data_IF_734160275267
#
_entry.id   IF_734160275267
#
_cell.length_a   1.000
_cell.length_b   1.000
_cell.length_c   1.000
_cell.angle_alpha   90.00
_cell.angle_beta   90.00
_cell.angle_gamma   90.00
#
_symmetry.space_group_name_H-M   'P 1'
#
loop_
_entity.id
_entity.type
_entity.pdbx_description
1 polymer ?
#
# COMPACT_ATOMS: atom_id res chain seq x y z
N UNK A 1 -9.50 8.45 -6.71
CA UNK A 1 -10.17 6.91 -5.66
C UNK A 1 -9.75 6.77 -3.77
N UNK A 2 -10.26 6.05 -3.90
CA UNK A 2 -10.76 5.93 -2.27
C UNK A 2 -11.27 4.21 -1.56
N UNK A 3 -10.81 3.97 -0.73
CA UNK A 3 -11.45 3.01 0.22
C UNK A 3 -12.05 3.63 0.92
N UNK A 4 -13.45 3.24 0.79
CA UNK A 4 -14.84 3.51 1.05
C UNK A 4 -14.86 2.55 2.38
N UNK A 5 -15.50 1.57 2.40
CA UNK A 5 -15.71 0.26 3.35
C UNK A 5 -15.17 -0.79 2.88
N UNK A 6 -14.43 -1.50 4.52
CA UNK A 6 -13.91 -3.07 3.95
C UNK A 6 -14.90 -4.07 4.85
N UNK A 7 -15.26 -4.99 4.15
CA UNK A 7 -15.96 -6.07 4.87
C UNK A 7 -15.36 -7.13 5.18
N UNK A 8 -15.38 -8.04 6.01
CA UNK A 8 -14.78 -9.57 6.67
C UNK A 8 -15.59 -10.40 7.48
N UNK A 9 -15.13 -11.54 6.95
CA UNK A 9 -16.13 -13.14 7.44
C UNK A 9 -14.68 -13.84 7.66
N UNK A 10 -15.03 -14.26 8.94
CA UNK A 10 -13.54 -14.67 9.59
C UNK A 10 -12.33 -14.43 9.05
N UNK A 11 -12.00 -13.14 9.05
CA UNK A 11 -10.69 -13.05 8.54
C UNK A 11 -9.80 -12.51 9.94
N UNK A 12 -9.65 -13.81 10.58
CA UNK A 12 -8.59 -13.47 11.77
C UNK A 12 -9.05 -13.08 12.92
N UNK A 13 -8.74 -11.84 13.92
CA UNK A 13 -8.85 -11.26 15.03
C UNK A 13 -10.16 -9.97 14.46
N UNK A 14 -10.62 -9.86 12.99
CA UNK A 14 -10.96 -8.59 12.54
C UNK A 14 -12.86 -9.07 13.38
N UNK A 15 -13.50 -8.42 13.20
CA UNK A 15 -14.70 -8.36 13.56
C UNK A 15 -15.56 -8.86 12.24
N UNK A 16 -16.35 -9.70 11.77
CA UNK A 16 -17.41 -9.88 11.12
C UNK A 16 -18.70 -8.77 10.77
N UNK A 17 -18.36 -7.66 10.78
CA UNK A 17 -18.55 -6.39 10.48
C UNK A 17 -18.53 -5.25 9.43
N UNK A 18 -18.87 -4.43 8.61
CA UNK A 18 -18.98 -3.40 8.12
C UNK A 18 -17.38 -2.33 8.92
N UNK A 19 -16.29 -2.44 7.82
CA UNK A 19 -15.49 -1.19 8.32
C UNK A 19 -15.67 0.01 7.58
N UNK A 20 -16.36 0.90 7.86
CA UNK A 20 -16.64 2.14 7.19
C UNK A 20 -15.45 3.13 7.43
N UNK A 21 -14.94 3.69 6.61
CA UNK A 21 -13.44 4.68 6.10
C UNK A 21 -14.44 6.42 6.09
N UNK A 22 -15.77 6.33 6.10
CA UNK A 22 -16.62 7.54 5.83
C UNK A 22 -16.36 8.49 7.56
N UNK A 23 -16.41 9.29 7.24
CA UNK A 23 -16.82 10.58 8.27
C UNK A 23 -18.35 10.42 8.98
N UNK A 24 -18.05 10.51 10.12
CA UNK A 24 -19.20 10.35 11.23
C UNK A 24 -20.60 11.48 11.14
N UNK A 25 -19.92 12.36 10.22
CA UNK A 25 -20.44 14.06 10.33
C UNK A 25 -20.89 14.23 9.01
N UNK A 26 -19.95 13.79 7.95
CA UNK A 26 -20.00 14.62 6.52
C UNK A 26 -20.25 13.18 5.93
N UNK A 27 -20.41 11.89 5.64
CA UNK A 27 -20.75 10.46 5.46
C UNK A 27 -19.99 10.66 3.95
N UNK A 28 -18.72 11.70 4.06
CA UNK A 28 -17.81 11.80 3.16
C UNK A 28 -16.62 10.68 3.20
N UNK A 29 -15.86 10.09 2.20
CA UNK A 29 -14.90 9.12 2.78
C UNK A 29 -13.74 10.06 2.87
N UNK A 30 -12.90 9.63 4.05
CA UNK A 30 -11.81 10.17 4.61
C UNK A 30 -10.60 10.32 4.17
N UNK A 31 -9.60 11.03 3.38
CA UNK A 31 -8.19 11.21 2.99
C UNK A 31 -7.31 10.32 3.98
N UNK A 32 -7.65 10.75 5.67
CA UNK A 32 -6.52 10.12 6.56
C UNK A 32 -7.12 9.30 7.13
N UNK A 33 -7.16 8.29 7.49
CA UNK A 33 -7.53 7.26 8.08
C UNK A 33 -6.26 6.02 9.20
N UNK A 34 -6.58 6.14 10.29
CA UNK A 34 -5.54 5.64 10.99
C UNK A 34 -6.33 4.07 11.92
N UNK A 35 -6.23 3.22 11.48
CA UNK A 35 -6.64 2.03 12.54
C UNK A 35 -5.68 1.83 13.73
N UNK A 36 -6.16 1.99 14.63
CA UNK A 36 -6.13 1.70 16.11
C UNK A 36 -6.38 0.42 16.62
N UNK A 37 -6.08 -0.08 18.53
CA UNK A 37 -6.22 -1.15 18.69
C UNK A 37 -5.42 -1.99 19.09
N UNK A 38 -5.82 -2.95 20.60
CA UNK A 38 -4.87 -3.90 21.18
C UNK A 38 -3.94 -4.64 19.98
N UNK A 39 -2.71 -5.22 20.71
CA UNK A 39 -1.50 -5.88 19.66
C UNK A 39 -2.52 -7.21 19.32
N UNK A 40 -2.69 -7.31 18.03
CA UNK A 40 -3.19 -8.82 17.48
C UNK A 40 -4.52 -8.30 17.32
N UNK A 41 -5.33 -7.18 17.15
CA UNK A 41 -6.41 -6.92 16.89
C UNK A 41 -6.87 -6.91 15.46
N UNK A 42 -5.60 -7.29 14.75
CA UNK A 42 -5.79 -7.31 12.80
C UNK A 42 -5.07 -6.16 12.07
N UNK A 43 -4.93 -5.07 12.76
CA UNK A 43 -4.39 -3.54 11.90
C UNK A 43 -3.60 -3.91 11.24
N UNK A 44 -2.51 -4.89 11.06
CA UNK A 44 -1.61 -5.57 9.43
C UNK A 44 -2.38 -6.41 8.70
N UNK A 45 -3.80 -6.90 9.42
CA UNK A 45 -4.42 -7.61 8.75
C UNK A 45 -5.59 -6.93 7.47
N UNK A 46 -5.96 -5.75 8.41
CA UNK A 46 -7.17 -4.78 7.10
C UNK A 46 -6.49 -4.71 6.46
N UNK A 47 -4.99 -3.83 6.60
CA UNK A 47 -4.24 -3.11 5.50
C UNK A 47 -4.01 -4.28 4.49
N UNK A 48 -3.52 -5.58 4.89
CA UNK A 48 -3.30 -6.61 3.76
C UNK A 48 -4.61 -7.19 3.25
N UNK A 49 -5.98 -7.19 3.77
CA UNK A 49 -6.75 -7.55 2.89
C UNK A 49 -6.92 -6.65 1.51
N UNK A 50 -6.95 -5.33 1.65
CA UNK A 50 -7.22 -4.11 0.77
C UNK A 50 -5.76 -4.76 -0.07
N UNK A 51 -4.45 -4.82 0.32
CA UNK A 51 -3.45 -4.84 -0.66
C UNK A 51 -3.93 -6.10 -1.58
N UNK A 52 -3.88 -7.04 -0.92
CA UNK A 52 -4.28 -8.98 -1.42
C UNK A 52 -5.36 -8.51 -2.50
N UNK A 53 -6.40 -8.02 -2.57
CA UNK A 53 -7.70 -7.83 -3.37
C UNK A 53 -6.89 -6.65 -4.58
N UNK A 54 -6.42 -6.14 -4.09
CA UNK A 54 -6.16 -4.89 -5.63
C UNK A 54 -4.89 -5.62 -6.60
N UNK A 55 -3.91 -6.63 -5.52
CA UNK A 55 -2.94 -7.18 -6.44
C UNK A 55 -3.74 -8.60 -7.57
N UNK A 56 -5.10 -9.21 -6.67
CA UNK A 56 -6.25 -9.83 -7.39
C UNK A 56 -6.83 -9.80 -8.02
N UNK A 57 -6.62 -7.71 -8.06
CA UNK A 57 -7.99 -7.40 -9.17
C UNK A 57 -6.86 -6.94 -10.48
N UNK A 58 -5.91 -7.14 -10.26
CA UNK A 58 -4.55 -7.12 -11.38
C UNK A 58 -4.39 -7.94 -12.49
N UNK A 59 -4.50 -8.99 -11.52
CA UNK A 59 -4.60 -10.56 -12.28
C UNK A 59 -6.09 -10.74 -13.04
N UNK A 60 -7.02 -10.53 -12.15
CA UNK A 60 -8.51 -10.76 -13.02
C UNK A 60 -8.57 -9.32 -14.27
N UNK A 61 -7.88 -8.33 -13.99
CA UNK A 61 -8.31 -7.35 -15.21
C UNK A 61 -7.11 -7.88 -16.52
N UNK A 62 -5.86 -8.43 -16.12
CA UNK A 62 -5.13 -9.18 -17.41
C UNK A 62 -5.91 -10.37 -17.64
N UNK A 63 -6.06 -11.79 -16.92
CA UNK A 63 -5.98 -12.73 -17.23
C UNK A 63 -7.83 -13.18 -17.39
N UNK A 64 -8.29 -12.53 -17.01
CA UNK A 64 -9.66 -13.21 -17.10
C UNK A 64 -10.06 -14.35 -16.21
N UNK A 65 -9.23 -14.53 -15.25
CA UNK A 65 -8.61 -16.46 -14.68
C UNK A 65 -9.06 -16.29 -13.44
N UNK A 66 -9.31 -16.93 -12.60
CA UNK A 66 -9.24 -17.34 -11.31
C UNK A 66 -7.51 -17.21 -10.77
N UNK A 67 -7.29 -16.44 -9.64
CA UNK A 67 -6.16 -16.70 -9.38
C UNK A 67 -5.22 -18.34 -9.23
N UNK A 68 -3.85 -17.89 -9.56
CA UNK A 68 -3.17 -18.86 -9.94
C UNK A 68 -2.42 -19.77 -8.47
N UNK A 69 -2.53 -20.72 -8.40
CA UNK A 69 -2.54 -21.94 -6.86
C UNK A 69 -1.15 -21.63 -6.25
N UNK A 70 -0.06 -20.86 -7.49
CA UNK A 70 1.17 -20.04 -6.52
C UNK A 70 1.08 -18.38 -5.89
N UNK A 71 0.06 -18.05 -6.33
CA UNK A 71 0.01 -16.25 -6.08
C UNK A 71 -0.30 -16.05 -5.12
N UNK A 72 0.35 -15.23 -4.32
CA UNK A 72 0.01 -14.46 -2.69
C UNK A 72 -0.78 -14.06 -1.99
N UNK A 73 -1.79 -13.39 -3.19
CA UNK A 73 -3.15 -12.98 -3.15
C UNK A 73 -4.26 -14.35 -2.61
N UNK A 74 -3.79 -15.30 -3.54
CA UNK A 74 -4.90 -16.21 -3.40
C UNK A 74 -4.35 -16.97 -2.21
N UNK A 75 -2.76 -17.40 -1.74
CA UNK A 75 -2.60 -17.89 -0.63
C UNK A 75 -3.05 -17.60 0.44
N UNK A 76 -3.46 -16.19 0.23
CA UNK A 76 -3.33 -15.37 1.93
C UNK A 76 -5.46 -15.37 1.86
N UNK A 77 -5.75 -14.49 0.82
CA UNK A 77 -7.29 -15.00 0.88
C UNK A 77 -8.49 -16.03 0.95
N UNK A 78 -7.38 -16.92 0.38
CA UNK A 78 -7.95 -18.71 1.02
C UNK A 78 -8.20 -18.97 1.91
N UNK A 79 -7.39 -18.31 3.45
CA UNK A 79 -7.89 -18.48 4.82
C UNK A 79 -8.66 -18.41 5.39
N UNK A 80 -9.33 -17.07 4.62
CA UNK A 80 -10.81 -16.19 5.18
C UNK A 80 -11.55 -17.17 4.52
N UNK A 81 -13.06 -16.87 4.57
CA UNK A 81 -14.61 -17.11 4.56
C UNK A 81 -14.88 -16.09 3.80
N UNK A 82 -14.29 -14.56 4.28
CA UNK A 82 -14.92 -13.50 2.79
C UNK A 82 -13.89 -12.04 3.52
N UNK A 83 -13.68 -11.61 2.36
CA UNK A 83 -13.04 -10.36 2.19
C UNK A 83 -13.52 -9.50 1.13
N UNK A 84 -13.99 -8.65 1.37
CA UNK A 84 -14.36 -7.08 0.50
C UNK A 84 -14.17 -5.48 0.50
N UNK A 85 -13.60 -4.93 -0.64
CA UNK A 85 -13.18 -3.75 -0.67
C UNK A 85 -13.95 -3.05 -1.43
N UNK A 86 -14.72 -1.72 -0.86
CA UNK A 86 -15.51 -0.74 -1.59
C UNK A 86 -14.60 0.70 -1.87
N UNK A 87 -14.46 0.64 -3.24
CA UNK A 87 -13.58 1.92 -4.00
C UNK A 87 -14.55 2.71 -5.00
N UNK A 88 -14.55 4.05 -4.34
CA UNK A 88 -15.14 5.56 -4.86
C UNK A 88 -13.84 6.22 -5.31
N UNK A 89 -14.35 7.42 -6.16
CA UNK A 89 -13.59 8.25 -6.99
C UNK A 89 -12.93 7.91 -8.40
N UNK A 90 -13.60 6.83 -9.02
CA UNK A 90 -13.06 6.26 -10.00
C UNK A 90 -13.64 6.93 -11.14
N UNK A 91 -13.75 8.38 -11.30
CA UNK A 91 -14.64 8.89 -12.15
C UNK A 91 -13.73 8.77 -13.73
N UNK A 92 -12.21 8.91 -14.06
CA UNK A 92 -11.76 8.13 -14.77
C UNK A 92 -11.92 7.03 -15.74
N UNK A 93 -13.32 5.84 -15.08
CA UNK A 93 -13.53 5.08 -15.31
C UNK A 93 -14.48 4.59 -15.24
N UNK A 94 -15.45 5.14 -14.53
CA UNK A 94 -16.95 4.98 -13.67
C UNK A 94 -17.39 5.89 -13.35
N UNK A 95 -18.37 6.12 -13.39
CA UNK A 95 -19.28 7.05 -11.70
C UNK A 95 -19.90 6.16 -10.48
N UNK A 96 -19.56 4.41 -11.33
CA UNK A 96 -20.22 3.69 -10.04
C UNK A 96 -18.87 3.75 -8.98
N UNK A 97 -19.26 3.17 -7.58
CA UNK A 97 -18.49 2.40 -6.64
C UNK A 97 -18.34 1.28 -7.29
N UNK A 98 -16.79 0.59 -7.26
CA UNK A 98 -16.87 -0.50 -7.66
C UNK A 98 -16.10 -1.63 -6.53
N UNK A 99 -16.56 -2.79 -6.18
CA UNK A 99 -16.24 -3.59 -4.86
C UNK A 99 -15.49 -4.71 -5.35
N UNK A 100 -14.29 -5.10 -4.97
CA UNK A 100 -13.26 -6.28 -4.96
C UNK A 100 -13.72 -6.83 -4.15
N UNK A 101 -13.78 -8.38 -4.28
CA UNK A 101 -14.38 -9.21 -3.61
C UNK A 101 -13.26 -10.89 -3.56
N UNK A 102 -13.00 -11.55 -2.79
CA UNK A 102 -12.95 -12.99 -2.02
C UNK A 102 -13.41 -13.44 -1.10
N UNK A 103 -14.55 -14.32 -1.52
CA UNK A 103 -15.10 -15.32 -0.52
C UNK A 103 -16.17 -16.25 -1.10
N UNK A 104 -16.97 -16.36 0.33
CA UNK A 104 -17.61 -17.40 -0.04
C UNK A 104 -19.15 -17.32 -0.81
N UNK A 105 -19.64 -18.11 -1.25
CA UNK A 105 -20.72 -17.75 -2.60
C UNK A 105 -22.20 -16.93 -1.66
N UNK A 106 -22.44 -17.76 -0.42
CA UNK A 106 -23.43 -17.32 -0.02
C UNK A 106 -23.16 -15.67 0.76
N UNK A 107 -21.99 -16.04 1.63
CA UNK A 107 -21.88 -14.41 1.99
C UNK A 107 -21.77 -13.44 0.81
N UNK A 108 -21.02 -13.52 -0.49
CA UNK A 108 -21.11 -12.72 -1.67
C UNK A 108 -22.12 -12.12 -2.09
N UNK A 109 -23.14 -13.23 -2.06
CA UNK A 109 -23.90 -12.93 -2.92
C UNK A 109 -25.34 -12.13 -1.51
N UNK A 110 -25.30 -12.08 -0.44
CA UNK A 110 -25.92 -11.64 0.27
C UNK A 110 -25.98 -10.21 0.51
N UNK A 111 -23.71 -9.85 0.16
CA UNK A 111 -23.34 -8.42 0.19
C UNK A 111 -23.68 -7.60 -1.40
N UNK A 112 -23.81 -8.31 -2.29
CA UNK A 112 -24.45 -8.09 -3.86
C UNK A 112 -25.43 -7.32 -3.61
N UNK A 113 -26.79 -8.39 -2.70
CA UNK A 113 -27.72 -7.88 -3.04
C UNK A 113 -28.20 -6.61 -1.86
N UNK A 114 -27.46 -6.29 -0.73
CA UNK A 114 -27.46 -5.38 0.03
C UNK A 114 -26.96 -3.82 -0.87
N UNK A 115 -25.78 -4.37 -1.73
CA UNK A 115 -24.98 -3.72 -1.87
C UNK A 115 -25.17 -3.35 -3.78
N UNK A 116 -26.52 -3.00 -4.36
CA UNK A 116 -26.86 -3.18 -5.50
C UNK A 116 -26.21 -2.00 -6.43
N UNK A 117 -25.78 -0.93 -5.34
CA UNK A 117 -25.22 0.28 -6.37
C UNK A 117 -23.74 0.40 -6.91
N UNK A 118 -23.37 -0.71 -6.34
CA UNK A 118 -21.65 -1.42 -6.22
C UNK A 118 -21.75 -2.30 -7.52
N UNK A 119 -20.81 -2.20 -8.54
CA UNK A 119 -20.53 -2.84 -9.29
C UNK A 119 -19.62 -3.80 -8.71
N UNK A 120 -19.24 -5.07 -8.60
CA UNK A 120 -19.23 -5.74 -7.69
C UNK A 120 -18.15 -6.57 -9.02
N UNK A 121 -16.81 -7.03 -8.39
CA UNK A 121 -15.96 -7.97 -9.21
C UNK A 121 -14.87 -8.81 -7.82
N UNK A 122 -14.90 -10.51 -8.34
CA UNK A 122 -14.11 -10.86 -7.29
C UNK A 122 -14.28 -12.54 -7.46
N UNK A 123 -13.63 -13.27 -6.59
CA UNK A 123 -13.43 -15.01 -7.08
C UNK A 123 -14.79 -15.55 -5.62
N UNK A 124 -16.13 -16.03 -6.02
CA UNK A 124 -16.72 -16.97 -4.91
C UNK A 124 -15.78 -18.27 -4.88
N UNK A 125 -15.84 -18.61 -3.66
CA UNK A 125 -15.30 -20.18 -3.45
C UNK A 125 -16.66 -20.70 -2.55
N UNK A 126 -17.29 -22.14 -3.10
CA UNK A 126 -17.81 -23.08 -2.17
C UNK A 126 -17.25 -24.45 -1.83
N UNK A 127 -17.70 -24.83 -0.19
CA UNK A 127 -17.30 -26.01 -0.35
C UNK A 127 -18.53 -26.90 -0.87
N UNK A 128 -18.07 -28.40 -1.65
CA UNK A 128 -19.25 -29.09 -1.64
C UNK A 128 -18.82 -30.50 -1.11
N UNK A 129 -19.95 -31.05 -0.52
CA UNK A 129 -19.51 -32.46 0.58
C UNK A 129 -18.29 -33.61 0.05
N UNK A 130 -17.64 -33.22 -0.77
CA UNK A 130 -16.41 -33.74 -1.30
C UNK A 130 -15.35 -32.71 -0.86
N UNK A 131 -14.41 -32.99 -0.60
CA UNK A 131 -13.44 -31.94 0.11
C UNK A 131 -13.00 -30.62 -1.19
N UNK A 132 -13.28 -31.00 -2.51
CA UNK A 132 -13.04 -30.13 -3.20
C UNK A 132 -13.85 -28.75 -2.90
N UNK A 133 -12.91 -27.80 -3.55
CA UNK A 133 -13.62 -26.18 -3.44
C UNK A 133 -13.78 -26.01 -4.72
N UNK A 134 -15.24 -25.21 -4.81
CA UNK A 134 -15.35 -25.07 -6.01
C UNK A 134 -15.16 -23.60 -6.16
N UNK A 135 -14.10 -23.16 -7.37
CA UNK A 135 -14.82 -21.62 -7.46
C UNK A 135 -15.03 -21.06 -8.79
N UNK A 136 -15.29 -19.71 -8.48
CA UNK A 136 -15.40 -19.12 -10.08
C UNK A 136 -15.00 -17.43 -9.89
N UNK A 137 -14.95 -16.75 -10.79
CA UNK A 137 -14.34 -15.77 -11.35
C UNK A 137 -16.24 -14.65 -11.46
N UNK A 138 -16.11 -13.84 -10.65
CA UNK A 138 -17.66 -13.36 -11.48
C UNK A 138 -17.25 -11.94 -10.96
N UNK A 139 -17.91 -11.49 -12.24
CA UNK A 139 -17.99 -10.29 -12.42
C UNK A 139 -19.68 -9.33 -12.87
N UNK A 140 -20.13 -9.06 -11.36
CA UNK A 140 -21.58 -8.41 -12.05
C UNK A 140 -21.86 -7.82 -13.46
N UNK A 141 -23.08 -8.85 -13.74
CA UNK A 141 -23.27 -8.47 -15.43
C UNK A 141 -23.44 -7.47 -16.03
N UNK A 142 -23.42 -5.98 -15.06
CA UNK A 142 -23.46 -5.07 -15.83
C UNK A 142 -22.22 -3.88 -15.84
N UNK A 143 -21.94 -3.86 -17.14
CA UNK A 143 -20.81 -3.03 -17.39
C UNK A 143 -19.70 -3.35 -18.05
N UNK A 144 -19.33 -3.70 -18.68
CA UNK A 144 -18.30 -4.39 -19.11
C UNK A 144 -17.18 -3.29 -19.76
N UNK A 145 -17.39 -2.20 -20.12
CA UNK A 145 -17.29 -1.16 -20.34
C UNK A 145 -16.13 -0.52 -19.90
N UNK A 146 -16.13 -0.06 -18.32
CA UNK A 146 -15.06 0.11 -17.18
C UNK A 146 -13.81 -0.58 -16.73
N UNK A 147 -14.49 -2.28 -17.19
CA UNK A 147 -13.98 -3.31 -17.08
C UNK A 147 -12.82 -3.12 -17.87
N UNK A 148 -13.02 -3.33 -19.34
CA UNK A 148 -12.30 -3.29 -19.78
C UNK A 148 -10.94 -1.79 -20.49
N UNK A 149 -11.54 -0.42 -20.09
CA UNK A 149 -10.95 0.43 -19.77
C UNK A 149 -9.72 0.47 -18.59
N UNK A 150 -9.88 -0.25 -17.66
CA UNK A 150 -9.44 -0.29 -16.40
C UNK A 150 -7.62 -1.33 -16.71
N UNK A 151 -8.58 -2.59 -17.31
CA UNK A 151 -7.04 -3.76 -17.94
C UNK A 151 -6.59 -3.16 -19.01
N UNK A 152 -7.12 -2.21 -20.08
CA UNK A 152 -5.34 -1.29 -20.83
C UNK A 152 -5.05 -0.18 -19.64
N UNK A 153 -5.93 0.44 -18.92
CA UNK A 153 -4.78 0.88 -18.29
C UNK A 153 -3.61 0.34 -17.30
N UNK A 154 -4.25 -0.61 -16.42
CA UNK A 154 -3.40 -1.34 -15.86
C UNK A 154 -2.11 -2.06 -17.08
N UNK A 155 -2.36 -2.40 -18.14
CA UNK A 155 -1.06 -3.05 -19.02
C UNK A 155 -0.47 -2.18 -19.16
N UNK A 156 -1.38 -0.33 -19.98
CA UNK A 156 0.07 0.29 -19.96
C UNK A 156 1.01 0.71 -18.53
N UNK A 157 0.51 0.71 -17.37
CA UNK A 157 0.88 1.10 -15.96
C UNK A 157 2.05 -0.24 -16.10
N UNK A 158 1.66 -1.43 -16.25
CA UNK A 158 2.44 -2.20 -15.76
C UNK A 158 3.63 -2.77 -16.59
N UNK A 159 3.64 -2.49 -18.38
CA UNK A 159 4.35 -2.78 -19.28
C UNK A 159 4.76 -1.21 -19.93
N UNK A 160 4.76 0.10 -19.76
CA UNK A 160 5.54 1.39 -20.19
C UNK A 160 5.57 2.15 -19.47
N UNK A 161 6.60 3.16 -19.69
CA UNK A 161 6.88 3.80 -18.78
C UNK A 161 6.10 5.39 -18.69
N UNK A 162 5.04 5.17 -19.69
CA UNK A 162 4.66 6.20 -20.04
C UNK A 162 3.96 7.10 -18.34
N UNK A 163 4.04 8.50 -18.32
CA UNK A 163 2.86 9.06 -17.25
C UNK A 163 1.35 8.58 -17.25
N UNK A 164 1.04 8.01 -16.38
CA UNK A 164 -0.40 7.62 -16.97
C UNK A 164 -1.67 8.06 -15.39
N UNK A 165 -2.08 8.91 -15.89
CA UNK A 165 -3.26 8.95 -15.14
C UNK A 165 -4.12 8.19 -14.28
N UNK A 166 -3.97 7.50 -13.48
CA UNK A 166 -4.54 6.41 -13.10
C UNK A 166 -3.71 6.05 -11.76
N UNK A 167 -4.74 5.93 -10.24
CA UNK A 167 -4.43 4.85 -9.16
C UNK A 167 -3.85 4.00 -9.00
N UNK A 168 -2.87 3.86 -7.75
CA UNK A 168 -2.15 2.86 -7.63
C UNK A 168 -2.64 2.52 -6.26
N UNK A 169 -2.10 1.03 -6.06
CA UNK A 169 -1.95 0.75 -4.51
C UNK A 169 -0.50 0.96 -3.92
N UNK A 170 -0.04 1.75 -2.54
CA UNK A 170 1.43 1.29 -2.07
C UNK A 170 1.08 0.62 -0.78
N UNK A 171 1.67 -0.35 -0.76
CA UNK A 171 1.08 -1.21 0.61
C UNK A 171 2.74 -1.10 1.58
N UNK A 172 3.19 -0.85 2.27
CA UNK A 172 4.35 -0.97 3.25
C UNK A 172 4.29 -1.35 4.39
N UNK A 173 4.15 -2.75 4.73
CA UNK A 173 4.51 -3.82 5.90
C UNK A 173 5.41 -3.24 6.38
N UNK A 174 4.97 -3.15 7.76
CA UNK A 174 6.26 -3.32 8.96
C UNK A 174 7.27 -4.15 8.97
N UNK A 175 7.10 -5.57 8.80
CA UNK A 175 7.83 -6.51 8.67
C UNK A 175 8.81 -6.47 7.64
N UNK A 176 8.53 -6.35 6.58
CA UNK A 176 9.26 -6.01 5.28
C UNK A 176 10.03 -4.98 4.95
N UNK A 177 9.36 -3.66 5.63
CA UNK A 177 10.33 -2.26 5.62
C UNK A 177 11.42 -2.25 7.07
N UNK A 178 12.28 -3.64 6.29
CA UNK A 178 13.71 -3.36 6.53
C UNK A 178 14.84 -3.24 6.14
N UNK A 179 16.14 -2.58 6.58
CA UNK A 179 17.36 -2.50 6.13
C UNK A 179 17.80 -4.36 5.23
N UNK A 180 18.48 -4.10 3.98
CA UNK A 180 18.83 -5.79 3.38
C UNK A 180 19.80 -5.23 2.86
N UNK A 181 21.01 -5.06 3.37
CA UNK A 181 22.23 -4.56 2.87
C UNK A 181 22.68 -5.82 1.74
N UNK A 182 22.78 -4.94 0.23
CA UNK A 182 22.95 -5.51 -0.88
C UNK A 182 24.21 -6.86 -0.78
N UNK A 183 24.12 -7.83 -1.42
CA UNK A 183 25.80 -8.97 -1.20
C UNK A 183 26.17 -9.32 -2.80
N UNK A 184 24.78 -9.22 -3.86
CA UNK A 184 24.74 -9.71 -5.08
C UNK A 184 24.83 -8.35 -5.56
N UNK A 185 25.36 -8.50 -6.92
CA UNK A 185 25.12 -7.64 -8.10
C UNK A 185 25.15 -6.01 -7.69
N UNK A 186 25.98 -6.03 -6.67
CA UNK A 186 26.14 -4.60 -6.20
C UNK A 186 26.47 -3.34 -7.25
N UNK A 187 26.09 -2.25 -7.43
CA UNK A 187 26.44 -1.12 -8.30
C UNK A 187 26.61 -2.07 -9.73
N UNK A 188 25.24 -2.92 -10.00
CA UNK A 188 25.02 -3.08 -11.19
C UNK A 188 23.68 -2.29 -11.41
N UNK A 189 23.74 -1.57 -12.82
CA UNK A 189 22.19 -1.02 -13.66
C UNK A 189 21.45 -1.88 -14.26
N UNK A 190 20.49 -2.02 -12.81
CA UNK A 190 19.37 -2.76 -13.00
C UNK A 190 18.19 -2.24 -13.07
N UNK A 191 17.30 -2.06 -13.77
CA UNK A 191 16.03 -1.79 -14.21
C UNK A 191 15.04 -1.55 -13.09
N UNK A 192 14.30 -0.66 -12.40
CA UNK A 192 13.16 -0.84 -11.66
C UNK A 192 11.93 -1.91 -12.05
N UNK A 193 11.30 -2.60 -11.13
CA UNK A 193 10.08 -3.03 -11.77
C UNK A 193 9.09 -2.52 -11.89
N UNK A 194 8.65 -2.38 -13.09
CA UNK A 194 7.53 -1.59 -13.62
C UNK A 194 5.96 -2.06 -12.96
N UNK A 195 5.81 -3.81 -12.98
CA UNK A 195 4.70 -4.25 -11.95
C UNK A 195 4.78 -3.42 -10.47
N UNK A 196 5.55 -2.50 -9.79
CA UNK A 196 5.47 -1.28 -8.53
C UNK A 196 4.44 -0.57 -8.98
N UNK A 197 4.28 -0.09 -9.98
CA UNK A 197 3.70 0.91 -10.52
C UNK A 197 1.89 0.36 -9.98
N UNK A 198 1.87 -0.30 -10.26
CA UNK A 198 -0.03 -0.87 -10.09
C UNK A 198 0.23 -1.03 -8.52
N UNK A 199 1.25 -2.07 -7.96
CA UNK A 199 0.41 -2.61 -6.18
C UNK A 199 2.54 -2.38 -6.05
N UNK A 200 2.79 -0.99 -5.12
CA UNK A 200 4.30 -0.86 -4.81
C UNK A 200 4.66 -1.60 -3.03
N UNK A 201 5.35 -2.24 -2.75
CA UNK A 201 5.91 -2.88 -1.79
C UNK A 201 7.26 -2.72 -2.14
N UNK A 202 7.86 -3.16 -0.50
CA UNK A 202 9.31 -3.14 -0.24
C UNK A 202 9.64 -4.38 0.14
N UNK A 203 10.14 -4.97 -0.68
CA UNK A 203 10.33 -6.43 -0.76
C UNK A 203 12.25 -6.79 -1.37
N UNK A 204 12.47 -6.32 -0.05
CA UNK A 204 14.29 -6.28 -0.44
C UNK A 204 14.61 -7.50 -0.08
N UNK A 205 15.35 -7.96 -1.33
CA UNK A 205 16.43 -8.91 -0.57
C UNK A 205 18.17 -8.86 -1.12
N UNK A 206 18.40 -9.59 -0.94
CA UNK A 206 20.10 -9.77 -0.70
C UNK A 206 20.66 -9.17 -2.38
N UNK A 207 20.26 -9.63 -2.83
CA UNK A 207 20.46 -9.29 -4.72
C UNK A 207 19.90 -7.35 -4.00
N UNK A 208 20.62 -6.69 -5.53
CA UNK A 208 21.05 -5.13 -5.53
C UNK A 208 19.82 -4.40 -6.25
N UNK A 209 18.92 -5.33 -6.94
CA UNK A 209 17.64 -4.91 -7.27
C UNK A 209 16.51 -4.88 -6.83
N UNK A 210 15.57 -3.52 -6.76
CA UNK A 210 14.57 -3.51 -6.03
C UNK A 210 14.99 -2.93 -4.46
N UNK A 211 16.38 -2.88 -4.25
CA UNK A 211 16.92 -1.53 -3.10
C UNK A 211 16.32 -0.02 -3.39
N UNK A 212 16.45 0.49 -2.14
CA UNK A 212 16.32 1.87 -2.39
C UNK A 212 17.35 2.43 -2.92
N UNK A 213 18.91 2.17 -2.67
CA UNK A 213 19.87 2.77 -3.29
C UNK A 213 20.26 2.57 -4.70
N UNK A 214 20.05 1.19 -5.13
CA UNK A 214 20.02 1.15 -6.78
C UNK A 214 18.44 1.45 -7.38
N UNK A 215 17.44 1.77 -6.90
CA UNK A 215 16.28 2.62 -7.37
C UNK A 215 16.51 4.26 -7.32
N UNK A 216 17.15 4.79 -6.54
CA UNK A 216 17.75 6.16 -6.09
C UNK A 216 18.69 6.25 -7.40
N UNK A 217 19.71 5.19 -7.53
CA UNK A 217 20.76 5.22 -9.33
C UNK A 217 19.95 5.10 -10.05
N UNK A 218 18.91 4.52 -10.49
CA UNK A 218 18.02 4.71 -11.85
C UNK A 218 17.12 5.79 -12.02
N UNK A 219 16.74 6.10 -10.40
CA UNK A 219 16.40 7.64 -10.61
C UNK A 219 16.64 8.86 -11.64
N UNK A 220 17.76 9.12 -10.94
CA UNK A 220 19.04 9.93 -10.91
C UNK A 220 19.01 9.78 -12.71
N UNK A 221 19.28 8.47 -13.33
CA UNK A 221 19.68 8.35 -14.33
C UNK A 221 18.35 8.68 -15.33
N UNK A 222 17.43 8.57 -15.26
CA UNK A 222 15.83 8.45 -16.14
C UNK A 222 14.97 9.44 -15.21
N UNK A 223 15.38 10.27 -14.67
CA UNK A 223 14.33 11.40 -14.05
C UNK A 223 15.37 11.96 -13.34
N UNK A 224 16.38 13.07 -13.30
CA UNK A 224 17.20 13.66 -12.51
C UNK A 224 16.42 14.77 -11.77
N UNK A 225 15.64 15.55 -12.04
CA UNK A 225 14.85 16.99 -11.28
C UNK A 225 13.65 15.88 -10.42
N UNK A 226 13.40 14.53 -10.69
CA UNK A 226 12.75 14.32 -9.30
C UNK A 226 13.92 13.47 -8.55
N UNK A 227 14.69 13.32 -9.01
CA UNK A 227 15.95 12.33 -8.24
C UNK A 227 16.37 13.77 -6.94
N UNK A 228 16.88 14.88 -7.56
CA UNK A 228 17.11 16.14 -6.70
C UNK A 228 15.94 16.36 -5.48
N UNK A 229 14.76 16.46 -6.42
CA UNK A 229 13.73 16.84 -5.64
C UNK A 229 13.83 15.92 -4.03
N UNK A 230 13.65 13.92 -4.58
CA UNK A 230 13.70 13.40 -3.82
C UNK A 230 14.61 13.45 -2.32
N UNK A 231 15.92 13.53 -2.97
CA UNK A 231 17.04 13.62 -2.06
C UNK A 231 17.17 14.37 -1.34
N UNK A 232 16.36 15.88 -1.85
CA UNK A 232 16.29 17.32 -0.83
C UNK A 232 15.37 16.42 0.12
N UNK A 233 14.13 16.02 0.30
CA UNK A 233 12.99 15.64 1.27
C UNK A 233 13.71 14.58 1.95
N UNK A 234 14.77 13.64 1.48
CA UNK A 234 15.41 12.29 2.31
C UNK A 234 16.14 13.04 3.38
N UNK A 235 17.19 14.23 2.88
CA UNK A 235 18.49 15.09 3.46
C UNK A 235 17.80 15.53 4.64
N UNK A 236 16.24 16.16 4.77
CA UNK A 236 15.47 16.61 6.03
C UNK A 236 15.51 15.67 7.24
N UNK A 237 15.62 14.33 7.33
CA UNK A 237 15.66 13.30 8.01
C UNK A 237 16.64 12.99 8.15
N UNK A 238 17.88 13.57 7.57
CA UNK A 238 19.32 12.88 8.17
C UNK A 238 19.96 14.02 9.03
N UNK A 239 20.31 14.16 10.40
CA UNK A 239 21.17 14.94 11.26
C UNK A 239 22.63 14.72 11.19
N UNK A 240 22.99 16.30 11.11
CA UNK A 240 24.82 15.90 10.47
C UNK A 240 25.04 15.11 9.67
N UNK A 241 24.16 14.74 8.33
CA UNK A 241 24.91 14.18 7.10
C UNK A 241 24.30 14.31 5.99
N UNK A 242 24.49 14.09 4.96
CA UNK A 242 23.57 14.26 3.74
C UNK A 242 24.20 12.91 2.96
N UNK A 243 22.74 12.79 1.82
CA UNK A 243 23.23 11.96 0.58
C UNK A 243 23.81 13.17 -0.23
N UNK A 244 25.21 12.43 -0.80
CA UNK A 244 25.71 12.99 -1.30
C UNK A 244 25.10 12.66 -3.29
N UNK A 245 24.46 13.67 -3.95
CA UNK A 245 23.88 13.16 -5.11
C UNK A 245 24.32 12.76 -6.30
N UNK A 246 25.90 13.48 -5.98
CA UNK A 246 27.10 12.77 -7.18
C UNK A 246 27.59 11.60 -6.76
N UNK A 247 27.57 10.94 -7.88
CA UNK A 247 27.93 8.89 -7.60
C UNK A 247 29.75 9.17 -8.40
N UNK A 248 30.32 8.77 -7.82
CA UNK A 248 31.70 8.76 -8.08
C UNK A 248 32.01 7.73 -9.15
N UNK A 249 32.80 8.25 -10.78
CA UNK A 249 32.18 7.49 -11.97
C UNK A 249 33.33 5.84 -11.02
N UNK A 250 32.99 4.96 -11.53
CA UNK A 250 33.72 3.55 -11.00
C UNK A 250 32.93 2.70 -9.55
N UNK A 251 32.35 3.75 -8.88
CA UNK A 251 32.14 3.15 -7.63
C UNK A 251 30.41 2.44 -7.73
N UNK A 252 29.42 3.27 -8.31
CA UNK A 252 28.24 2.86 -8.59
C UNK A 252 27.25 2.96 -7.27
N UNK A 253 27.94 3.15 -6.02
CA UNK A 253 27.06 3.14 -4.71
C UNK A 253 27.31 5.16 -4.37
N UNK A 254 26.15 5.15 -3.90
CA UNK A 254 25.52 6.09 -3.25
C UNK A 254 26.59 6.41 -1.82
N UNK A 255 26.92 7.53 -1.54
CA UNK A 255 27.55 8.34 -0.32
C UNK A 255 26.90 8.98 0.49
N UNK A 256 26.93 9.00 1.46
CA UNK A 256 26.54 10.06 3.05
C UNK A 256 27.27 10.70 3.29
N UNK A 257 27.79 11.57 3.10
CA UNK A 257 28.43 12.94 3.43
C UNK A 257 28.59 13.46 4.59
N UNK A 258 29.52 12.69 5.65
CA UNK A 258 29.76 13.53 7.25
C UNK A 258 29.57 15.19 7.19
N UNK A 259 29.08 16.05 7.91
CA UNK A 259 29.04 17.47 8.20
C UNK A 259 30.10 17.55 9.07
N UNK A 260 30.60 16.97 9.62
CA UNK A 260 31.35 16.95 11.21
C UNK A 260 32.88 16.81 11.02
N UNK A 261 33.08 15.57 10.18
CA UNK A 261 34.37 15.32 9.20
C UNK A 261 34.55 15.47 7.89
N UNK A 262 35.70 16.37 7.72
CA UNK A 262 36.12 16.27 6.57
C UNK A 262 36.55 15.10 5.61
N UNK A 263 35.91 15.01 4.66
CA UNK A 263 36.01 14.08 3.96
C UNK A 263 35.71 12.71 4.19
N UNK A 264 35.01 12.58 5.40
CA UNK A 264 34.30 11.57 6.22
C UNK A 264 33.15 11.34 5.09
N UNK A 265 32.54 9.66 5.47
CA UNK A 265 31.52 9.75 4.53
C UNK A 265 31.15 7.97 4.74
N UNK A 266 29.49 7.88 4.58
CA UNK A 266 29.32 6.66 5.51
C UNK A 266 28.37 5.82 3.83
N UNK A 267 28.46 4.97 3.74
CA UNK A 267 27.51 4.37 2.81
C UNK A 267 25.94 4.28 3.43
N UNK A 268 25.01 3.79 2.88
CA UNK A 268 23.61 3.97 2.99
C UNK A 268 23.57 2.68 4.13
N UNK A 269 24.03 1.44 3.83
CA UNK A 269 24.13 0.64 5.34
C UNK A 269 24.17 0.92 6.58
N UNK A 270 25.19 2.15 6.65
CA UNK A 270 25.84 2.68 7.83
C UNK A 270 25.02 3.64 8.69
N UNK A 271 23.55 3.83 8.29
CA UNK A 271 22.49 4.63 8.54
C UNK A 271 21.91 4.22 9.59
N UNK A 272 21.82 4.82 10.45
CA UNK A 272 19.96 3.86 12.13
C UNK A 272 19.42 3.91 10.94
N UNK A 273 18.82 1.92 11.72
CA UNK A 273 17.48 1.70 11.63
C UNK A 273 16.56 2.82 11.44
N UNK A 274 16.33 3.56 11.96
CA UNK A 274 15.12 4.62 12.01
C UNK A 274 15.36 5.29 10.51
N UNK A 275 16.66 5.80 10.43
CA UNK A 275 16.63 6.50 9.18
C UNK A 275 16.12 5.85 8.15
N UNK A 276 16.73 4.39 7.76
CA UNK A 276 16.13 3.62 6.90
C UNK A 276 15.10 3.65 6.46
N UNK A 277 14.06 3.18 8.07
CA UNK A 277 12.97 3.57 7.75
C UNK A 277 12.06 4.55 7.04
N UNK A 278 12.73 5.86 7.56
CA UNK A 278 12.37 6.83 6.94
C UNK A 278 12.94 7.43 5.64
N UNK A 279 13.61 7.06 5.10
CA UNK A 279 14.35 6.87 3.85
C UNK A 279 13.33 6.29 2.80
N UNK A 280 13.19 4.77 3.08
CA UNK A 280 12.35 3.65 2.25
C UNK A 280 10.78 4.61 2.08
N UNK A 281 10.17 4.82 3.23
CA UNK A 281 8.80 5.29 2.64
C UNK A 281 8.66 6.11 2.11
N UNK A 282 9.77 7.62 2.42
CA UNK A 282 9.65 8.78 1.48
C UNK A 282 9.85 8.32 0.19
N UNK A 283 10.93 7.92 -0.28
CA UNK A 283 11.58 7.01 -1.60
C UNK A 283 10.24 6.23 -2.36
N UNK A 284 9.45 5.61 -1.13
CA UNK A 284 8.39 4.63 -2.13
C UNK A 284 7.67 5.36 -2.50
N UNK A 285 7.52 6.59 -1.99
CA UNK A 285 5.64 7.13 -1.95
C UNK A 285 6.00 8.50 -3.44
N UNK A 286 7.67 8.83 -2.97
CA UNK A 286 7.41 10.08 -4.13
C UNK A 286 8.09 9.48 -5.25
N UNK A 287 8.03 8.10 -5.20
CA UNK A 287 9.01 7.47 -6.50
C UNK A 287 7.84 7.19 -7.35
N UNK A 288 6.99 6.14 -6.47
CA UNK A 288 5.68 5.32 -7.32
C UNK A 288 4.03 5.87 -7.05
N UNK A 289 3.85 6.71 -5.78
CA UNK A 289 2.56 7.12 -5.97
C UNK A 289 1.72 7.87 -7.37
N UNK A 290 0.83 7.37 -7.80
CA UNK A 290 0.26 8.10 -8.64
C UNK A 290 -0.74 8.64 -8.36
N UNK A 291 -1.26 9.79 -9.09
CA UNK A 291 -2.61 10.53 -9.10
C UNK A 291 -3.64 9.83 -8.64
N UNK A 292 -4.19 10.31 -7.49
CA UNK A 292 -5.70 9.29 -6.56
C UNK A 292 -5.62 7.91 -5.99
N UNK A 293 -4.11 7.41 -5.61
CA UNK A 293 -3.36 6.29 -5.66
C UNK A 293 -4.10 6.57 -3.61
N UNK A 294 -3.48 5.12 -3.19
CA UNK A 294 -4.24 4.70 -1.80
C UNK A 294 -2.58 4.22 -1.34
N UNK A 295 -2.71 4.74 -0.21
CA UNK A 295 -1.44 4.26 0.15
C UNK A 295 -1.99 3.91 2.00
N UNK A 296 -1.19 2.29 1.95
CA UNK A 296 -1.11 1.92 3.07
C UNK A 296 -0.06 1.54 4.05
N UNK A 297 0.14 2.27 5.13
CA UNK A 297 1.50 1.68 5.68
C UNK A 297 1.22 1.05 7.19
N UNK A 298 1.56 0.21 7.38
CA UNK A 298 1.63 -0.48 8.62
C UNK A 298 2.35 0.01 9.82
N UNK A 299 2.13 0.61 10.74
CA UNK A 299 3.25 0.73 11.70
C UNK A 299 4.23 1.82 11.38
N UNK A 300 4.37 2.80 10.93
CA UNK A 300 4.87 3.84 10.48
C UNK A 300 6.08 4.14 11.20
N UNK A 301 5.78 4.49 12.88
CA UNK A 301 6.08 5.08 13.86
C UNK A 301 7.38 3.79 14.70
N UNK A 302 7.35 2.45 14.04
CA UNK A 302 8.07 1.52 14.69
C UNK A 302 9.40 1.51 14.30
N UNK A 303 9.82 1.35 16.15
CA UNK A 303 11.53 1.53 16.13
C UNK A 303 11.65 3.15 15.68
N UNK A 304 11.15 4.20 15.32
CA UNK A 304 11.21 5.56 15.01
C UNK A 304 11.59 6.15 16.33
N UNK A 305 12.96 7.33 16.37
CA UNK A 305 12.94 7.71 17.71
C UNK A 305 11.78 8.91 17.13
N UNK A 306 10.97 9.57 18.59
CA UNK A 306 10.16 10.36 19.14
C UNK A 306 10.05 11.71 17.78
N UNK A 307 11.19 12.04 18.05
CA UNK A 307 11.28 13.29 17.22
C UNK A 307 11.69 13.30 15.27
N UNK A 308 11.07 11.88 15.49
CA UNK A 308 11.16 11.76 13.60
C UNK A 308 9.63 11.36 13.51
N UNK A 309 8.64 10.94 14.20
CA UNK A 309 7.70 10.31 14.35
C UNK A 309 6.75 11.48 13.03
N UNK A 310 6.50 12.79 13.94
CA UNK A 310 5.37 14.12 13.29
C UNK A 310 6.56 14.45 12.36
N UNK A 311 7.30 14.82 12.32
CA UNK A 311 7.66 15.49 10.82
C UNK A 311 7.58 14.23 9.58
N UNK A 312 7.84 12.86 9.82
CA UNK A 312 7.60 12.04 8.54
C UNK A 312 6.00 11.80 8.39
N UNK A 313 5.17 11.82 9.41
CA UNK A 313 3.67 11.49 8.90
C UNK A 313 3.38 13.03 8.22
N UNK A 314 3.57 13.91 8.66
CA UNK A 314 3.63 15.48 7.81
C UNK A 314 4.34 15.49 6.85
N UNK A 315 5.58 14.55 6.54
CA UNK A 315 5.94 14.90 5.08
C UNK A 315 5.02 13.63 4.22
N UNK A 316 4.50 12.56 4.44
CA UNK A 316 3.63 11.19 3.91
C UNK A 316 2.27 12.06 3.72
N UNK A 317 2.16 12.38 4.43
CA UNK A 317 0.47 13.10 4.54
C UNK A 317 0.36 14.40 3.09
N UNK A 318 1.50 15.15 3.38
CA UNK A 318 1.73 15.91 2.46
C UNK A 318 1.95 15.79 0.62
N UNK A 319 2.97 14.35 0.93
CA UNK A 319 3.18 13.51 -0.49
C UNK A 319 1.78 12.90 -0.98
N UNK A 320 0.48 12.73 0.03
CA UNK A 320 -0.11 11.78 -0.67
C UNK A 320 -1.10 12.76 -1.12
N UNK A 321 -1.27 14.13 -0.19
CA UNK A 321 -2.50 15.03 -0.31
C UNK A 321 -2.18 15.66 -1.98
N UNK A 322 -0.55 16.09 -2.35
CA UNK A 322 -0.35 16.51 -3.58
C UNK A 322 -0.77 15.59 -4.83
N UNK A 323 -0.75 14.43 -4.44
CA UNK A 323 -0.97 13.40 -5.32
C UNK A 323 -2.66 13.21 -5.29
N UNK A 324 -3.43 13.85 -4.98
CA UNK A 324 -5.10 13.24 -4.50
C UNK A 324 -5.39 12.24 -4.08
N UNK A 325 -4.09 11.89 -2.80
CA UNK A 325 -4.53 9.95 -2.75
C UNK A 325 -5.57 10.23 -1.42
N UNK A 326 -5.22 8.85 -0.95
CA UNK A 326 -6.21 8.56 0.23
C UNK A 326 -4.69 7.44 1.13
N UNK A 327 -4.49 8.12 2.16
CA UNK A 327 -3.80 7.76 3.18
C UNK A 327 -3.98 6.76 4.55
N UNK A 328 -4.08 5.32 4.72
CA UNK A 328 -4.09 4.41 5.67
C UNK A 328 -3.46 3.74 6.61
N UNK A 329 -3.37 4.35 7.94
CA UNK A 329 -2.32 3.98 8.17
C UNK A 329 -2.76 2.76 9.54
N UNK A 330 -1.28 2.16 10.17
CA UNK A 330 -2.24 1.86 11.97
C UNK A 330 -0.90 2.18 12.91
N UNK A 331 -1.02 2.60 14.04
CA UNK A 331 -0.32 2.54 15.03
C UNK A 331 -0.77 2.83 16.10
N UNK A 332 0.11 2.72 16.80
CA UNK A 332 0.03 2.23 18.65
C UNK A 332 0.53 3.42 19.44
N UNK A 333 0.92 4.40 18.43
CA UNK A 333 1.48 5.61 19.24
C UNK A 333 0.21 6.81 19.61
N UNK A 334 -0.07 6.94 20.89
CA UNK A 334 -1.09 7.69 21.04
C UNK A 334 -1.12 8.96 20.25
N UNK A 335 0.30 9.85 20.43
CA UNK A 335 0.79 11.22 19.46
C UNK A 335 0.44 10.91 17.99
N UNK A 336 0.16 9.67 17.73
CA UNK A 336 -0.43 9.58 16.22
C UNK A 336 -1.72 9.03 15.93
N UNK A 337 -2.53 9.15 17.53
CA UNK A 337 -3.36 9.23 17.31
C UNK A 337 -4.72 10.50 17.43
N UNK A 338 -3.63 11.18 18.57
CA UNK A 338 -4.30 12.81 18.54
C UNK A 338 -4.49 13.85 17.33
N UNK A 339 -3.35 13.15 16.43
CA UNK A 339 -2.94 13.74 14.92
C UNK A 339 -4.29 13.45 14.38
N UNK A 340 -4.76 12.26 14.19
CA UNK A 340 -5.98 11.72 13.41
C UNK A 340 -7.45 11.85 13.96
N UNK A 341 -7.44 11.71 15.22
CA UNK A 341 -8.58 13.14 15.56
C UNK A 341 -8.79 14.23 15.11
N UNK A 342 -7.91 15.02 14.62
CA UNK A 342 -7.89 16.54 13.88
C UNK A 342 -7.45 16.28 12.42
N UNK A 343 -6.97 15.37 11.88
CA UNK A 343 -6.82 15.25 10.36
C UNK A 343 -8.06 14.62 9.55
N UNK A 344 -8.44 13.47 9.73
CA UNK A 344 -8.77 12.59 9.40
C UNK A 344 -10.29 11.85 10.34
N UNK A 345 -10.26 10.11 10.14
CA UNK A 345 -10.61 9.05 11.32
C UNK A 345 -9.97 8.42 12.00
N UNK A 346 -10.17 8.00 12.89
CA UNK A 346 -9.51 6.85 13.86
C UNK A 346 -10.55 6.09 13.96
N UNK A 347 -10.35 4.97 13.42
CA UNK A 347 -11.32 3.56 13.35
C UNK A 347 -10.42 2.52 14.42
N UNK A 348 -11.37 2.32 15.80
CA UNK A 348 -10.30 1.62 16.60
C UNK A 348 -11.13 0.00 16.17
N UNK A 349 -10.18 -1.31 15.58
CA UNK A 349 -10.37 -2.63 15.62
C UNK A 349 -11.10 -3.25 16.53
N UNK A 350 -10.16 -2.82 17.85
CA UNK A 350 -10.74 -3.61 19.11
C UNK A 350 -12.13 -3.47 19.79
N UNK A 351 -12.46 -1.65 19.69
CA UNK A 351 -13.77 -1.66 19.82
C UNK A 351 -14.86 -2.20 18.69
N UNK A 352 -14.85 -2.12 17.33
CA UNK A 352 -15.81 -2.75 16.72
C UNK A 352 -16.21 -3.70 16.88
N UNK A 353 -15.11 -4.98 17.76
CA UNK A 353 -15.21 -6.41 17.80
C UNK A 353 -16.30 -6.66 19.25
N UNK A 354 -15.93 -5.59 19.80
CA UNK A 354 -16.49 -5.67 21.12
C UNK A 354 -17.99 -5.49 21.05
N UNK A 355 -17.92 -3.89 20.51
CA UNK A 355 -19.48 -4.20 19.88
C UNK A 355 -20.01 -4.84 19.26
N UNK A 356 -19.74 -5.62 18.17
CA UNK A 356 -20.20 -6.36 17.65
C UNK A 356 -20.64 -7.40 18.29
N UNK A 357 -20.03 -8.21 19.27
CA UNK A 357 -20.16 -9.53 20.02
C UNK A 357 -21.19 -8.46 21.35
N UNK A 358 -21.30 -7.46 21.53
CA UNK A 358 -22.99 -7.44 22.69
C UNK A 358 -21.69 -7.03 23.79
N UNK A 359 -21.15 -6.30 23.70
CA UNK A 359 -19.78 -6.23 25.15
C UNK A 359 -19.57 -4.55 25.31
N UNK A 360 -20.75 -4.18 25.94
CA UNK A 360 -20.29 -2.64 26.38
C UNK A 360 -19.35 -2.51 27.24
#
# INVERSE_FOLDING_TARGET
>A
MKVTAIYTLAVGPLADVPISLANDWTDETENNVLFTGPNGCGKSTVLRSVAMLWEAFGYWLDQRKLLPANSEARKWLERWDGVAVVLEDLSLLTDKKVGLFFGDLVWVEHLKSRYQDIAWIGETQSRTGTSRRIRKLELSYVEYDWFEKWAILHKRMVLTHDSINAPNVIYLDAEERRWVAPKRKVSEPLPDFLSLRWMTRYQPTDDWQGQLESSLINLKTTQLHKFHEVVRTLNQFLSGKEIDPDIRPGEGRLRVKLKDIRGGFHYLDELSAGEHQVLIILYMLQRWLQPGGVVLIDEPDLHLHPSLVSPLLAAVENIVRDQKGQLIVTSHATEVWERYENLGIRVDLGRLKDDANGKD
#
